data_IF_893060427351
#
_entry.id   IF_893060427351
#
_cell.length_a   1.000
_cell.length_b   1.000
_cell.length_c   1.000
_cell.angle_alpha   90.00
_cell.angle_beta   90.00
_cell.angle_gamma   90.00
#
_symmetry.space_group_name_H-M   'P 1'
#
loop_
_entity.id
_entity.type
_entity.pdbx_description
1 polymer ?
#
# COMPACT_ATOMS: atom_id res chain seq x y z
N UNK A 1 83.19 28.34 -35.55
CA UNK A 1 82.53 27.13 -35.20
C UNK A 1 81.97 27.26 -33.74
N UNK A 2 80.61 28.40 -33.21
CA UNK A 2 80.62 28.95 -32.12
C UNK A 2 81.03 27.96 -31.10
N UNK A 3 81.88 28.02 -29.83
CA UNK A 3 81.87 27.78 -28.74
C UNK A 3 80.61 28.74 -27.94
N UNK A 4 79.43 28.08 -27.84
CA UNK A 4 78.48 28.08 -27.03
C UNK A 4 78.95 28.18 -25.64
N UNK A 5 79.10 29.18 -24.72
CA UNK A 5 79.13 29.51 -23.36
C UNK A 5 78.24 28.88 -22.40
N UNK A 6 77.95 27.38 -22.58
CA UNK A 6 77.39 26.40 -21.78
C UNK A 6 77.95 26.96 -20.24
N UNK A 7 77.27 27.64 -19.42
CA UNK A 7 77.18 28.08 -18.56
C UNK A 7 77.18 26.97 -17.18
N UNK A 8 77.66 26.70 -16.13
CA UNK A 8 77.36 26.09 -15.58
C UNK A 8 76.14 25.72 -15.15
N UNK A 9 75.33 26.74 -15.11
CA UNK A 9 73.80 26.47 -14.91
C UNK A 9 73.09 25.92 -15.97
N UNK A 10 73.70 25.83 -17.19
CA UNK A 10 72.41 25.09 -17.97
C UNK A 10 73.19 24.13 -18.00
N UNK A 11 74.52 23.49 -18.08
CA UNK A 11 75.27 22.21 -17.42
C UNK A 11 74.31 21.65 -16.73
N UNK A 12 73.63 22.04 -15.30
CA UNK A 12 73.33 21.63 -14.00
C UNK A 12 71.65 21.15 -14.63
N UNK A 13 71.17 22.46 -15.83
CA UNK A 13 69.84 21.97 -16.52
C UNK A 13 69.73 21.10 -17.10
N UNK A 14 70.48 20.65 -17.73
CA UNK A 14 70.51 19.44 -19.03
C UNK A 14 71.21 18.45 -18.44
N UNK A 15 72.00 18.48 -17.12
CA UNK A 15 71.59 17.25 -16.14
C UNK A 15 70.60 16.91 -15.58
N UNK A 16 69.59 17.73 -15.51
CA UNK A 16 68.34 17.35 -14.69
C UNK A 16 67.31 17.16 -15.05
N UNK A 17 67.00 17.64 -16.91
CA UNK A 17 66.34 17.22 -17.97
C UNK A 17 66.60 16.07 -19.06
N UNK A 18 67.68 15.58 -18.79
CA UNK A 18 68.07 13.99 -19.56
C UNK A 18 68.43 14.42 -20.89
N UNK A 19 69.50 15.52 -20.96
CA UNK A 19 69.90 15.77 -22.17
C UNK A 19 71.32 15.11 -22.05
N UNK A 20 71.10 14.12 -23.45
CA UNK A 20 71.90 12.92 -23.72
C UNK A 20 73.64 13.55 -24.28
N UNK A 21 73.27 14.94 -24.81
CA UNK A 21 74.23 15.41 -25.55
C UNK A 21 75.34 16.16 -24.26
N UNK A 22 74.73 16.79 -23.64
CA UNK A 22 75.28 17.57 -22.21
C UNK A 22 75.86 16.06 -21.28
N UNK A 23 74.91 15.25 -21.03
CA UNK A 23 75.44 14.24 -20.30
C UNK A 23 76.87 14.00 -21.03
N UNK A 24 76.74 13.45 -22.31
CA UNK A 24 77.98 13.21 -22.79
C UNK A 24 79.50 14.22 -22.44
N UNK A 25 78.95 15.29 -22.70
CA UNK A 25 80.28 16.68 -22.55
C UNK A 25 80.82 16.55 -20.87
N UNK A 26 80.11 15.60 -20.60
CA UNK A 26 80.71 15.50 -19.03
C UNK A 26 81.52 14.49 -18.56
N UNK A 27 81.04 13.39 -19.17
CA UNK A 27 81.82 12.14 -19.44
C UNK A 27 83.54 12.07 -20.27
N UNK A 28 83.10 12.87 -20.90
CA UNK A 28 84.24 12.96 -22.26
C UNK A 28 85.25 13.73 -21.40
N UNK A 29 84.90 14.74 -20.00
CA UNK A 29 86.16 15.74 -19.48
C UNK A 29 86.51 14.88 -17.73
N UNK A 30 87.87 14.63 -17.69
CA UNK A 30 87.72 14.07 -16.71
C UNK A 30 87.80 15.01 -15.08
N UNK A 31 88.20 15.92 -15.33
CA UNK A 31 88.13 17.12 -14.31
C UNK A 31 86.66 17.40 -14.14
N UNK A 32 85.70 17.88 -15.39
CA UNK A 32 84.59 18.24 -15.59
C UNK A 32 83.54 17.01 -14.37
N UNK A 33 84.09 16.25 -14.98
CA UNK A 33 83.16 14.70 -14.23
C UNK A 33 83.66 14.35 -13.07
N UNK A 34 84.46 14.50 -12.44
CA UNK A 34 84.88 14.62 -10.81
C UNK A 34 83.98 15.87 -10.20
N UNK A 35 84.02 16.68 -10.64
CA UNK A 35 83.36 18.43 -10.15
C UNK A 35 81.83 18.13 -10.07
N UNK A 36 81.43 18.12 -11.37
CA UNK A 36 80.40 18.10 -12.03
C UNK A 36 79.02 17.04 -11.48
N UNK A 37 79.58 15.96 -11.27
CA UNK A 37 78.90 14.38 -11.16
C UNK A 37 77.99 14.20 -10.01
N UNK A 38 78.63 14.68 -8.91
CA UNK A 38 78.61 14.47 -7.38
C UNK A 38 77.18 15.37 -7.28
N UNK A 39 77.82 16.77 -7.80
CA UNK A 39 76.13 18.00 -7.93
C UNK A 39 75.62 17.57 -8.50
N UNK A 40 75.04 16.77 -9.87
CA UNK A 40 74.01 16.22 -10.59
C UNK A 40 73.55 15.01 -9.89
N UNK A 41 74.31 14.19 -9.17
CA UNK A 41 73.36 13.50 -8.59
C UNK A 41 73.08 13.42 -7.50
N UNK A 42 73.66 14.64 -6.96
CA UNK A 42 72.64 14.92 -5.46
C UNK A 42 70.94 15.76 -6.01
N UNK A 43 71.64 16.63 -7.40
CA UNK A 43 70.13 17.15 -7.06
C UNK A 43 69.20 16.57 -8.31
N UNK A 44 69.69 15.34 -9.31
CA UNK A 44 68.72 14.41 -9.40
C UNK A 44 67.90 13.62 -8.18
N UNK A 45 68.51 13.34 -7.08
CA UNK A 45 68.22 12.43 -5.83
C UNK A 45 66.86 13.54 -5.22
N UNK A 46 67.17 14.99 -5.21
CA UNK A 46 66.99 15.94 -4.56
C UNK A 46 65.34 16.00 -5.21
N UNK A 47 65.59 16.14 -6.96
CA UNK A 47 64.43 16.31 -7.44
C UNK A 47 63.32 14.99 -8.06
N UNK A 48 63.68 14.35 -7.47
CA UNK A 48 63.20 12.62 -7.12
C UNK A 48 62.27 12.34 -6.08
N UNK A 49 62.85 13.36 -5.27
CA UNK A 49 62.43 13.55 -3.68
C UNK A 49 61.35 14.39 -3.71
N UNK A 50 61.60 15.42 -4.56
CA UNK A 50 60.38 16.55 -4.48
C UNK A 50 59.18 15.88 -5.52
N UNK A 51 59.21 15.39 -6.76
CA UNK A 51 58.47 14.99 -7.48
C UNK A 51 57.66 13.71 -6.55
N UNK A 52 58.45 12.95 -5.91
CA UNK A 52 57.38 12.32 -5.09
C UNK A 52 56.38 12.75 -3.97
N UNK A 53 56.72 13.67 -3.35
CA UNK A 53 55.90 14.30 -2.97
C UNK A 53 54.68 15.40 -3.48
N UNK A 54 55.19 15.72 -4.72
CA UNK A 54 54.25 16.58 -5.66
C UNK A 54 53.19 15.42 -6.27
N UNK A 55 53.76 14.16 -6.15
CA UNK A 55 52.72 12.67 -6.69
C UNK A 55 51.87 12.51 -5.73
N UNK A 56 52.50 12.91 -4.24
CA UNK A 56 51.41 12.33 -3.22
C UNK A 56 50.28 13.37 -2.84
N UNK A 57 50.69 14.63 -3.30
CA UNK A 57 49.67 15.92 -3.61
C UNK A 57 48.70 15.80 -4.47
N UNK A 58 49.23 15.20 -6.08
CA UNK A 58 48.26 14.84 -6.97
C UNK A 58 47.03 13.79 -7.00
N UNK A 59 47.73 12.70 -6.11
CA UNK A 59 47.36 11.63 -5.17
C UNK A 59 45.90 11.87 -3.91
N UNK A 60 46.17 12.99 -3.26
CA UNK A 60 45.23 13.60 -2.64
C UNK A 60 44.46 14.67 -2.99
N UNK A 61 44.62 14.89 -4.12
CA UNK A 61 43.90 15.89 -4.93
C UNK A 61 42.40 15.01 -5.71
N UNK A 62 43.27 13.98 -6.29
CA UNK A 62 42.80 12.60 -6.60
C UNK A 62 41.59 12.51 -5.48
N UNK A 63 42.05 11.81 -4.61
CA UNK A 63 40.56 11.95 -3.15
C UNK A 63 39.93 12.94 -2.94
N UNK A 64 40.48 13.95 -2.83
CA UNK A 64 39.48 14.95 -2.94
C UNK A 64 38.63 15.11 -3.48
N UNK A 65 38.98 15.38 -4.98
CA UNK A 65 37.74 15.20 -6.06
C UNK A 65 36.49 13.57 -6.21
N UNK A 66 37.39 12.20 -5.75
CA UNK A 66 36.44 11.22 -5.41
C UNK A 66 35.55 11.51 -4.34
N UNK A 67 35.34 12.18 -3.32
CA UNK A 67 34.95 12.90 -1.98
C UNK A 67 33.86 13.07 -2.22
N UNK A 68 33.96 14.48 -3.44
CA UNK A 68 33.22 15.64 -3.86
C UNK A 68 32.06 15.57 -4.37
N UNK A 69 31.69 14.75 -5.48
CA UNK A 69 31.91 13.10 -6.09
C UNK A 69 31.12 12.32 -4.90
N UNK A 70 31.13 11.32 -4.20
CA UNK A 70 30.57 10.81 -3.21
C UNK A 70 29.23 11.58 -2.19
N UNK A 71 29.97 12.58 -1.73
CA UNK A 71 29.18 13.89 -1.01
C UNK A 71 28.26 14.57 -1.99
N UNK A 72 27.54 14.41 -3.16
CA UNK A 72 26.67 14.90 -4.15
C UNK A 72 25.63 13.96 -3.98
N UNK A 73 25.98 12.07 -4.15
CA UNK A 73 24.78 11.49 -4.21
C UNK A 73 24.34 11.34 -2.72
N UNK A 74 25.37 11.97 -1.76
CA UNK A 74 24.61 11.67 0.07
C UNK A 74 23.81 13.31 0.02
N UNK A 75 23.81 14.30 -0.82
CA UNK A 75 22.85 15.51 -0.73
C UNK A 75 21.86 15.17 -1.22
N UNK A 76 21.51 14.34 -2.27
CA UNK A 76 20.68 13.68 -3.33
C UNK A 76 19.93 13.22 -2.48
N UNK A 77 20.14 11.58 -1.47
CA UNK A 77 19.53 10.86 -0.95
C UNK A 77 19.24 11.25 0.48
N UNK A 78 19.71 12.38 1.35
CA UNK A 78 19.54 12.97 1.95
C UNK A 78 17.77 13.74 1.66
N UNK A 79 17.93 14.60 0.93
CA UNK A 79 16.61 15.40 0.11
C UNK A 79 15.52 14.47 -0.17
N UNK A 80 15.81 13.04 -0.98
CA UNK A 80 14.87 12.31 -0.87
C UNK A 80 14.29 11.95 0.32
N UNK A 81 14.88 11.65 1.14
CA UNK A 81 14.64 11.20 2.45
C UNK A 81 13.77 12.25 3.46
N UNK A 82 14.03 13.42 3.29
CA UNK A 82 13.01 14.19 3.91
C UNK A 82 12.16 14.63 3.16
N UNK A 83 12.28 14.28 1.89
CA UNK A 83 10.65 14.25 1.28
C UNK A 83 9.41 13.31 1.80
N UNK A 84 10.48 12.02 1.94
CA UNK A 84 9.77 10.62 2.33
C UNK A 84 9.49 11.17 3.56
N UNK A 85 10.25 11.18 4.71
CA UNK A 85 9.62 11.93 6.22
C UNK A 85 8.21 12.61 5.72
N UNK A 86 8.29 13.61 5.52
CA UNK A 86 7.05 14.75 5.33
C UNK A 86 5.90 14.22 4.93
N UNK A 87 6.02 12.75 3.71
CA UNK A 87 5.26 11.86 3.52
C UNK A 87 4.66 11.22 4.52
N UNK A 88 5.58 10.70 4.98
CA UNK A 88 5.07 9.54 6.75
C UNK A 88 4.24 10.55 7.52
N UNK A 89 5.02 11.80 7.66
CA UNK A 89 4.11 11.98 8.42
C UNK A 89 2.67 12.40 8.15
N UNK A 90 2.41 13.39 7.00
CA UNK A 90 1.08 13.57 6.72
C UNK A 90 -0.10 11.71 6.61
N UNK A 91 1.09 11.15 6.06
CA UNK A 91 0.22 9.65 6.59
C UNK A 91 -0.03 9.49 8.08
N UNK A 92 0.86 9.73 9.12
CA UNK A 92 0.57 9.24 10.10
C UNK A 92 -0.41 10.32 10.63
N UNK A 93 -0.91 11.32 10.23
CA UNK A 93 -2.31 12.58 10.45
C UNK A 93 -3.52 11.81 9.61
N UNK A 94 -3.35 11.62 8.57
CA UNK A 94 -4.30 10.47 7.75
C UNK A 94 -4.96 9.51 8.58
N UNK A 95 -4.22 9.00 9.19
CA UNK A 95 -4.45 7.63 9.85
C UNK A 95 -5.09 8.35 11.14
N UNK A 96 -5.05 9.28 12.14
CA UNK A 96 -5.70 9.54 13.08
C UNK A 96 -6.70 10.41 12.79
N UNK A 97 -6.75 10.65 11.49
CA UNK A 97 -8.40 11.43 11.15
C UNK A 97 -9.05 10.03 10.78
N UNK A 98 -8.57 8.90 9.67
CA UNK A 98 -9.66 7.99 9.94
C UNK A 98 -10.30 7.15 11.10
N UNK A 99 -9.27 7.11 12.24
CA UNK A 99 -9.90 6.61 13.65
C UNK A 99 -10.39 7.04 14.27
N UNK A 100 -10.50 8.92 14.09
CA UNK A 100 -11.50 9.66 14.92
C UNK A 100 -13.09 9.18 14.09
N UNK A 101 -12.90 9.14 12.30
CA UNK A 101 -14.18 8.34 12.03
C UNK A 101 -14.70 7.35 12.51
N UNK A 102 -13.74 6.52 12.27
CA UNK A 102 -14.11 5.07 12.82
C UNK A 102 -14.36 5.36 14.39
N UNK A 103 -14.29 5.91 14.86
CA UNK A 103 -14.94 6.27 16.30
C UNK A 103 -16.24 6.82 16.50
N UNK A 104 -16.65 7.66 15.35
CA UNK A 104 -17.95 8.21 15.31
C UNK A 104 -18.81 6.44 14.71
N UNK A 105 -18.40 6.15 14.21
CA UNK A 105 -19.18 4.89 13.37
C UNK A 105 -19.66 3.98 14.63
N UNK A 106 -18.09 3.56 15.19
CA UNK A 106 -18.72 2.86 16.70
C UNK A 106 -19.69 2.76 16.90
N UNK A 107 -19.84 4.13 17.64
CA UNK A 107 -20.59 5.16 18.14
C UNK A 107 -22.47 4.70 17.77
N UNK A 108 -22.60 5.12 16.49
CA UNK A 108 -23.70 4.82 15.99
C UNK A 108 -24.22 2.84 15.94
N UNK A 109 -23.30 2.24 15.70
CA UNK A 109 -23.31 1.18 15.73
C UNK A 109 -23.45 0.15 16.95
N UNK A 110 -22.92 0.55 17.96
CA UNK A 110 -23.34 0.44 19.28
C UNK A 110 -24.67 0.69 19.74
N UNK A 111 -25.05 1.93 19.38
CA UNK A 111 -26.74 2.45 19.62
C UNK A 111 -27.50 1.49 19.05
N UNK A 112 -27.54 0.99 17.73
CA UNK A 112 -27.91 0.15 17.25
C UNK A 112 -28.09 -1.09 17.00
N UNK A 113 -26.76 -1.55 17.62
CA UNK A 113 -26.52 -2.51 18.30
C UNK A 113 -27.60 -2.86 19.51
N UNK A 114 -27.90 -2.33 20.23
CA UNK A 114 -28.33 -1.96 22.01
C UNK A 114 -29.97 -1.77 21.33
N UNK A 115 -30.26 -1.03 20.59
CA UNK A 115 -31.97 -0.59 20.16
C UNK A 115 -32.14 -2.28 19.44
N UNK A 116 -31.52 -2.76 18.75
CA UNK A 116 -31.97 -3.90 18.20
C UNK A 116 -32.53 -4.77 19.53
N UNK A 117 -31.03 -5.52 20.30
CA UNK A 117 -31.43 -6.07 21.69
C UNK A 117 -32.78 -5.98 22.37
N UNK A 118 -33.22 -4.24 22.62
CA UNK A 118 -34.35 -3.75 23.41
C UNK A 118 -35.70 -4.34 22.12
N UNK A 119 -35.77 -4.20 20.96
CA UNK A 119 -36.63 -4.49 19.99
C UNK A 119 -36.86 -5.71 19.92
N UNK A 120 -35.81 -6.98 20.21
CA UNK A 120 -35.60 -8.40 20.58
C UNK A 120 -36.29 -8.61 21.91
N UNK A 121 -35.75 -8.32 22.55
CA UNK A 121 -36.95 -8.30 24.06
C UNK A 121 -37.95 -8.36 23.97
N UNK A 122 -38.70 -6.88 23.54
CA UNK A 122 -40.08 -6.62 23.09
C UNK A 122 -40.58 -7.50 22.49
N UNK A 123 -39.87 -8.15 21.17
CA UNK A 123 -40.48 -8.79 20.29
C UNK A 123 -40.91 -10.36 20.79
N UNK A 124 -39.56 -10.70 22.08
CA UNK A 124 -39.88 -12.05 22.98
C UNK A 124 -41.05 -11.96 23.92
N UNK A 125 -41.28 -11.04 24.31
CA UNK A 125 -42.26 -10.50 25.45
C UNK A 125 -44.03 -10.67 24.79
N UNK A 126 -44.06 -10.16 23.20
CA UNK A 126 -44.61 -10.12 22.53
C UNK A 126 -45.27 -11.46 22.22
N UNK A 127 -43.97 -12.46 21.71
CA UNK A 127 -44.34 -13.08 21.02
C UNK A 127 -44.94 -14.32 21.91
N UNK A 128 -44.36 -14.04 23.28
CA UNK A 128 -44.56 -15.34 24.53
C UNK A 128 -45.89 -15.27 24.62
N UNK A 129 -46.58 -13.71 24.74
CA UNK A 129 -48.07 -13.18 24.67
C UNK A 129 -49.37 -13.74 23.97
N UNK A 130 -48.28 -13.98 22.53
CA UNK A 130 -48.70 -14.49 21.57
C UNK A 130 -49.44 -15.79 21.47
N UNK A 131 -48.35 -16.85 21.95
CA UNK A 131 -48.37 -17.90 21.99
C UNK A 131 -49.63 -18.50 23.11
N UNK A 132 -49.62 -17.68 24.05
CA UNK A 132 -50.52 -18.39 25.39
C UNK A 132 -52.21 -18.10 25.01
N UNK A 133 -51.96 -16.56 23.85
CA UNK A 133 -53.43 -16.56 23.20
C UNK A 133 -54.12 -17.43 22.27
N UNK A 134 -52.72 -18.37 21.32
CA UNK A 134 -52.90 -18.94 20.58
C UNK A 134 -53.18 -20.55 21.30
N UNK A 135 -52.87 -21.20 22.22
CA UNK A 135 -53.16 -21.66 23.54
C UNK A 135 -54.64 -22.20 23.86
N UNK A 136 -55.43 -20.80 24.07
CA UNK A 136 -56.82 -20.60 25.04
C UNK A 136 -57.55 -20.76 23.35
N UNK A 137 -57.52 -20.25 22.06
CA UNK A 137 -57.97 -20.47 21.06
C UNK A 137 -58.02 -22.13 20.67
N UNK A 138 -56.86 -22.44 20.37
CA UNK A 138 -56.67 -24.01 20.33
C UNK A 138 -57.99 -25.08 21.90
N UNK A 139 -57.59 -24.35 22.93
CA UNK A 139 -58.33 -25.09 23.86
C UNK A 139 -60.42 -24.88 23.54
N UNK A 140 -60.15 -23.56 23.26
CA UNK A 140 -61.82 -23.28 22.59
C UNK A 140 -62.14 -24.26 21.19
N UNK A 141 -61.92 -24.11 20.74
CA UNK A 141 -61.39 -24.73 19.02
C UNK A 141 -61.96 -26.02 19.34
N UNK A 142 -61.15 -26.93 20.28
CA UNK A 142 -61.41 -28.74 20.30
C UNK A 142 -62.66 -28.41 21.14
N UNK A 143 -62.52 -27.84 22.55
CA UNK A 143 -63.98 -27.96 23.18
C UNK A 143 -65.71 -27.63 22.13
N UNK A 144 -65.19 -26.41 21.32
CA UNK A 144 -66.39 -26.44 20.16
C UNK A 144 -66.27 -27.69 19.49
N UNK A 145 -65.36 -28.63 19.05
CA UNK A 145 -65.51 -30.07 18.30
C UNK A 145 -66.25 -31.23 19.14
N UNK A 146 -65.67 -30.90 20.44
CA UNK A 146 -66.62 -31.60 21.44
C UNK A 146 -68.07 -31.57 21.69
N UNK A 147 -68.55 -30.40 21.88
CA UNK A 147 -69.36 -30.05 21.98
C UNK A 147 -70.42 -30.37 20.64
N UNK A 148 -69.99 -30.03 19.14
CA UNK A 148 -70.47 -30.49 18.21
C UNK A 148 -70.78 -31.96 17.75
N UNK A 149 -70.01 -32.77 18.11
CA UNK A 149 -70.05 -34.22 17.84
C UNK A 149 -71.38 -34.48 19.10
N UNK A 150 -71.13 -33.99 20.66
CA UNK A 150 -72.41 -34.21 21.43
C UNK A 150 -73.74 -33.93 20.67
N UNK A 151 -73.93 -32.93 19.96
CA UNK A 151 -74.65 -32.16 19.30
C UNK A 151 -74.99 -32.74 18.38
N UNK A 152 -74.42 -33.76 17.56
CA UNK A 152 -74.76 -34.27 16.35
C UNK A 152 -75.20 -35.59 17.11
N UNK A 153 -75.15 -36.26 17.60
CA UNK A 153 -75.38 -37.50 18.24
C UNK A 153 -76.48 -37.11 19.06
N UNK A 154 -76.96 -36.19 20.09
CA UNK A 154 -78.61 -35.90 20.23
C UNK A 154 -79.45 -35.81 19.00
N UNK A 155 -79.01 -35.07 17.85
CA UNK A 155 -80.00 -34.45 16.77
C UNK A 155 -80.24 -35.77 15.97
N UNK A 156 -79.17 -36.75 16.27
CA UNK A 156 -79.58 -38.47 15.57
C UNK A 156 -80.24 -38.97 16.71
N UNK A 157 -80.33 -39.05 17.91
CA UNK A 157 -81.85 -39.77 18.74
C UNK A 157 -83.04 -39.07 18.50
N UNK A 158 -83.12 -37.68 18.53
CA UNK A 158 -84.25 -37.39 18.23
C UNK A 158 -84.92 -37.70 16.47
N UNK A 159 -84.28 -37.86 15.50
CA UNK A 159 -84.22 -38.08 14.41
C UNK A 159 -85.32 -39.76 14.41
N UNK A 160 -84.40 -40.15 15.29
CA UNK A 160 -85.02 -42.22 15.57
C UNK A 160 -85.88 -41.65 16.26
N UNK A 161 -86.00 -41.04 17.65
CA UNK A 161 -87.71 -41.13 17.74
C UNK A 161 -88.56 -40.83 17.15
N UNK A 162 -88.32 -39.25 16.47
CA UNK A 162 -89.60 -38.90 15.59
C UNK A 162 -89.90 -39.95 14.22
N UNK A 163 -89.33 -40.94 13.89
CA UNK A 163 -89.46 -41.75 13.13
C UNK A 163 -90.36 -42.69 13.80
N UNK A 164 -89.84 -43.16 15.51
CA UNK A 164 -90.86 -44.26 15.97
C UNK A 164 -92.36 -43.36 16.29
N UNK A 165 -92.20 -42.02 16.30
CA UNK A 165 -93.73 -41.30 16.52
C UNK A 165 -94.38 -41.38 15.18
N UNK A 166 -93.72 -41.45 14.13
CA UNK A 166 -94.14 -41.40 13.41
C UNK A 166 -94.97 -42.77 12.90
N UNK A 167 -94.26 -43.84 12.69
CA UNK A 167 -94.34 -45.21 12.87
C UNK A 167 -95.94 -45.89 13.63
N UNK A 168 -95.63 -45.17 15.00
CA UNK A 168 -97.24 -45.53 16.09
C UNK A 168 -98.28 -44.60 15.23
N UNK A 169 -98.46 -43.16 15.55
CA UNK A 169 -99.36 -42.30 14.54
C UNK A 169 -99.80 -43.23 13.18
N UNK A 170 -98.85 -43.66 12.26
CA UNK A 170 -99.54 -45.07 11.16
C UNK A 170 -100.13 -45.84 11.75
N UNK A 171 -99.58 -46.55 12.52
CA UNK A 171 -100.11 -47.85 13.03
C UNK A 171 -101.16 -47.56 14.41
N UNK A 172 -102.09 -46.39 14.81
CA UNK A 172 -103.08 -45.57 15.47
C UNK A 172 -103.82 -45.29 14.27
N UNK A 173 -103.21 -44.69 13.43
CA UNK A 173 -104.73 -44.18 11.89
C UNK A 173 -105.02 -45.32 11.57
N UNK A 174 -104.32 -46.45 11.13
CA UNK A 174 -104.74 -48.13 10.49
C UNK A 174 -105.54 -48.79 11.67
N UNK A 175 -105.42 -48.68 12.96
CA UNK A 175 -106.39 -48.80 13.90
C UNK A 175 -107.94 -48.22 14.49
N UNK A 176 -107.54 -46.89 14.22
CA UNK A 176 -108.77 -46.22 13.67
C UNK A 176 -109.30 -46.27 12.63
N UNK A 177 -108.89 -46.23 11.42
CA UNK A 177 -109.26 -46.85 10.41
C UNK A 177 -110.16 -48.30 9.92
N UNK A 178 -109.77 -49.21 10.85
CA UNK A 178 -110.38 -50.47 11.16
C UNK A 178 -112.08 -49.97 12.04
N UNK A 179 -111.39 -49.53 13.10
CA UNK A 179 -112.39 -49.01 13.67
C UNK A 179 -113.31 -48.50 13.47
N UNK A 180 -113.45 -47.27 12.49
CA UNK A 180 -114.39 -46.79 11.70
C UNK A 180 -114.77 -47.40 11.10
N UNK A 181 -114.16 -48.48 10.25
CA UNK A 181 -115.14 -49.71 9.59
C UNK A 181 -116.07 -50.59 10.30
N UNK A 182 -116.00 -51.27 11.25
CA UNK A 182 -116.32 -51.92 12.46
C UNK A 182 -117.42 -51.15 13.03
N UNK A 183 -117.35 -49.66 13.53
CA UNK A 183 -118.37 -48.80 13.66
C UNK A 183 -119.17 -48.67 12.62
N UNK A 184 -119.01 -48.64 11.27
CA UNK A 184 -119.93 -48.41 10.21
C UNK A 184 -120.53 -49.55 10.32
N UNK A 185 -120.36 -50.72 10.52
CA UNK A 185 -120.53 -52.16 10.03
C UNK A 185 -121.76 -52.57 11.09
N UNK A 186 -121.96 -51.85 12.34
CA UNK A 186 -122.68 -51.99 13.48
C UNK A 186 -123.81 -50.92 13.43
N UNK A 187 -123.97 -50.22 12.11
CA UNK A 187 -125.07 -49.40 11.76
C UNK A 187 -125.55 -48.53 12.89
N UNK A 188 -126.54 -48.00 13.22
CA UNK A 188 -127.62 -47.10 14.06
C UNK A 188 -126.92 -47.32 15.41
N UNK A 189 -126.47 -48.62 16.01
CA UNK A 189 -125.66 -48.84 17.32
C UNK A 189 -124.39 -48.55 17.38
N UNK A 190 -123.67 -48.31 15.97
CA UNK A 190 -122.06 -48.09 16.23
C UNK A 190 -121.69 -46.53 16.41
N UNK A 191 -123.15 -45.52 15.54
CA UNK A 191 -122.89 -43.92 15.52
C UNK A 191 -121.54 -43.07 16.55
N UNK A 192 -122.12 -43.19 17.28
CA UNK A 192 -120.92 -42.98 18.67
C UNK A 192 -119.32 -43.52 18.36
N UNK A 193 -119.04 -44.91 18.20
CA UNK A 193 -118.05 -44.96 17.83
C UNK A 193 -117.51 -44.79 17.04
N UNK A 194 -118.17 -44.59 15.40
CA UNK A 194 -117.71 -43.68 14.49
C UNK A 194 -117.34 -42.64 14.62
N UNK A 195 -117.70 -41.89 15.52
CA UNK A 195 -117.30 -39.94 15.32
C UNK A 195 -115.88 -40.14 16.36
N UNK A 196 -116.03 -41.41 17.63
CA UNK A 196 -114.67 -41.72 18.22
C UNK A 196 -113.75 -41.75 17.48
N UNK A 197 -113.67 -42.58 16.18
CA UNK A 197 -112.98 -43.43 15.82
C UNK A 197 -112.18 -42.33 14.39
N UNK A 198 -113.34 -41.90 13.97
CA UNK A 198 -112.40 -40.33 12.92
C UNK A 198 -111.72 -39.53 13.75
N UNK A 199 -112.03 -39.28 15.06
CA UNK A 199 -111.27 -38.18 15.65
C UNK A 199 -109.85 -38.64 15.98
N UNK A 200 -109.93 -40.14 16.45
CA UNK A 200 -109.04 -40.66 16.70
C UNK A 200 -108.01 -40.55 15.55
N UNK A 201 -108.60 -41.29 14.28
CA UNK A 201 -107.82 -41.17 12.93
C UNK A 201 -107.32 -39.95 12.38
N UNK A 202 -107.70 -38.51 12.70
CA UNK A 202 -107.22 -36.96 12.69
C UNK A 202 -106.23 -37.12 13.50
N UNK A 203 -106.55 -37.31 14.67
CA UNK A 203 -105.30 -37.08 15.74
C UNK A 203 -103.92 -38.01 15.27
N UNK A 204 -104.19 -39.17 14.96
CA UNK A 204 -102.96 -40.06 14.05
C UNK A 204 -102.26 -39.08 13.28
N UNK A 205 -103.01 -38.85 12.31
CA UNK A 205 -102.77 -38.14 11.25
C UNK A 205 -101.88 -36.55 11.70
N UNK A 206 -102.57 -36.15 12.84
CA UNK A 206 -102.14 -34.98 13.21
C UNK A 206 -100.49 -35.18 13.53
N UNK A 207 -100.23 -36.22 14.42
CA UNK A 207 -99.13 -36.66 15.00
C UNK A 207 -98.30 -37.32 14.00
N UNK A 208 -98.67 -37.56 12.81
CA UNK A 208 -97.66 -38.21 12.10
C UNK A 208 -96.65 -36.92 11.34
N UNK A 209 -97.84 -36.25 10.60
CA UNK A 209 -97.12 -34.51 10.49
C UNK A 209 -96.40 -33.70 11.60
N UNK A 210 -96.78 -33.89 12.46
CA UNK A 210 -96.26 -33.17 14.09
C UNK A 210 -94.58 -34.60 13.70
N UNK A 211 -94.55 -35.42 13.55
CA UNK A 211 -93.14 -36.42 13.93
C UNK A 211 -92.66 -35.90 12.58
N UNK A 212 -93.11 -35.58 11.13
CA UNK A 212 -92.33 -35.60 9.93
C UNK A 212 -91.34 -34.35 10.53
N UNK A 213 -92.27 -33.40 10.80
CA UNK A 213 -91.60 -31.98 10.92
C UNK A 213 -90.56 -31.99 11.81
N UNK A 214 -90.70 -32.31 12.74
CA UNK A 214 -89.37 -32.44 14.02
C UNK A 214 -88.29 -32.94 13.03
N UNK A 215 -88.71 -34.21 12.48
CA UNK A 215 -87.72 -35.24 11.49
C UNK A 215 -87.16 -34.23 10.54
N UNK A 216 -87.55 -32.74 9.58
CA UNK A 216 -87.34 -31.92 8.83
C UNK A 216 -86.38 -31.35 9.64
N UNK A 217 -86.95 -30.65 10.51
CA UNK A 217 -86.19 -29.85 11.57
C UNK A 217 -84.91 -30.42 12.06
N UNK A 218 -84.60 -31.68 12.62
CA UNK A 218 -83.83 -32.36 12.90
C UNK A 218 -82.80 -32.49 11.78
N UNK A 219 -83.14 -33.26 10.60
CA UNK A 219 -82.54 -32.86 9.48
C UNK A 219 -81.50 -31.39 9.23
N UNK A 220 -82.35 -30.45 9.38
CA UNK A 220 -81.75 -29.12 8.65
C UNK A 220 -80.78 -28.56 10.01
N UNK A 221 -80.73 -29.37 11.25
CA UNK A 221 -79.90 -29.12 12.61
C UNK A 221 -78.62 -29.62 12.35
N UNK A 222 -78.73 -31.07 11.57
CA UNK A 222 -77.83 -32.19 11.49
C UNK A 222 -76.95 -31.12 10.19
N UNK A 223 -77.50 -31.16 9.01
CA UNK A 223 -76.79 -30.19 8.03
C UNK A 223 -76.36 -28.95 8.19
N UNK A 224 -76.52 -28.39 9.73
CA UNK A 224 -75.74 -26.97 10.45
C UNK A 224 -75.01 -27.39 11.03
N UNK A 225 -75.03 -28.65 11.71
CA UNK A 225 -73.74 -29.28 12.92
C UNK A 225 -72.67 -29.72 12.10
N UNK A 226 -73.38 -30.40 10.81
CA UNK A 226 -71.21 -30.99 9.86
C UNK A 226 -70.95 -29.79 9.39
N UNK A 227 -71.44 -28.65 8.53
CA UNK A 227 -71.49 -27.07 8.96
C UNK A 227 -69.96 -26.62 9.42
N UNK A 228 -70.90 -26.60 10.82
CA UNK A 228 -69.76 -26.40 11.94
C UNK A 228 -68.72 -27.35 12.18
N UNK A 229 -68.82 -28.75 12.09
CA UNK A 229 -67.87 -29.40 11.96
C UNK A 229 -66.77 -29.52 11.35
N UNK A 230 -66.72 -28.97 10.18
CA UNK A 230 -65.76 -28.89 8.70
C UNK A 230 -65.44 -27.90 9.03
N UNK A 231 -65.89 -26.49 10.10
CA UNK A 231 -65.28 -24.88 10.20
C UNK A 231 -64.01 -25.71 11.25
N UNK A 232 -64.61 -26.19 12.70
CA UNK A 232 -63.91 -26.48 13.52
C UNK A 232 -62.43 -27.67 13.02
N UNK A 233 -62.68 -28.34 12.00
CA UNK A 233 -61.14 -29.22 11.99
C UNK A 233 -60.29 -27.96 10.71
N UNK A 234 -61.20 -27.11 9.84
CA UNK A 234 -60.41 -25.81 9.38
C UNK A 234 -59.91 -24.88 10.34
N UNK A 235 -60.37 -24.82 11.25
CA UNK A 235 -59.70 -23.93 12.29
C UNK A 235 -58.62 -24.74 13.09
N UNK A 236 -58.40 -25.99 13.06
CA UNK A 236 -57.60 -26.94 14.11
C UNK A 236 -55.88 -26.67 12.92
N UNK A 237 -56.30 -26.63 11.25
CA UNK A 237 -55.48 -27.15 10.76
C UNK A 237 -54.49 -25.45 10.55
N UNK A 238 -56.09 -23.91 10.97
CA UNK A 238 -55.28 -22.63 11.03
C UNK A 238 -54.31 -22.76 11.91
N UNK A 239 -54.91 -23.11 12.77
CA UNK A 239 -54.30 -23.05 14.68
C UNK A 239 -52.84 -24.07 14.30
N UNK A 240 -52.46 -25.01 13.89
CA UNK A 240 -51.42 -25.59 13.26
C UNK A 240 -50.23 -25.03 12.72
N UNK A 241 -50.81 -24.27 12.10
CA UNK A 241 -50.17 -23.35 10.62
C UNK A 241 -49.99 -21.91 11.60
N UNK A 242 -50.38 -21.48 12.71
CA UNK A 242 -50.13 -20.40 13.33
C UNK A 242 -49.17 -20.68 14.28
N UNK A 243 -49.07 -21.87 14.79
CA UNK A 243 -47.65 -22.24 15.62
C UNK A 243 -46.78 -22.76 14.78
N UNK A 244 -46.41 -23.20 13.69
CA UNK A 244 -45.52 -22.74 13.09
C UNK A 244 -44.94 -21.86 12.34
N UNK A 245 -45.68 -21.16 12.34
CA UNK A 245 -45.22 -19.19 11.74
C UNK A 245 -44.37 -18.65 12.90
N UNK A 246 -45.14 -19.29 14.14
CA UNK A 246 -45.11 -18.22 15.31
C UNK A 246 -43.53 -18.61 15.73
N UNK A 247 -43.31 -20.06 15.82
CA UNK A 247 -41.55 -20.92 16.02
C UNK A 247 -40.72 -20.57 15.04
N UNK A 248 -41.12 -20.02 13.65
CA UNK A 248 -40.28 -19.66 12.53
C UNK A 248 -40.26 -17.66 12.88
N UNK A 249 -41.00 -16.98 13.63
CA UNK A 249 -40.89 -15.75 14.15
C UNK A 249 -39.44 -15.90 15.78
N UNK A 250 -39.96 -16.59 16.19
CA UNK A 250 -38.60 -17.08 17.61
C UNK A 250 -37.49 -17.17 17.24
N UNK A 251 -37.32 -17.79 15.70
CA UNK A 251 -36.26 -18.12 15.35
C UNK A 251 -35.43 -17.14 14.51
N UNK A 252 -36.03 -15.86 14.35
CA UNK A 252 -36.09 -14.76 13.62
C UNK A 252 -35.23 -13.79 14.31
N UNK A 253 -35.68 -13.98 15.95
CA UNK A 253 -35.61 -13.07 16.42
C UNK A 253 -34.14 -13.23 17.63
N UNK A 254 -34.50 -14.65 17.47
CA UNK A 254 -32.92 -15.75 17.94
C UNK A 254 -32.14 -15.12 16.97
N UNK A 255 -32.13 -14.97 15.98
CA UNK A 255 -30.82 -14.46 15.16
C UNK A 255 -30.03 -13.64 15.44
N UNK A 256 -31.19 -12.31 15.46
CA UNK A 256 -31.59 -10.99 15.84
C UNK A 256 -30.21 -10.82 16.80
N UNK A 257 -30.79 -11.31 17.82
CA UNK A 257 -30.11 -11.27 19.13
C UNK A 257 -28.80 -11.75 18.96
N UNK A 258 -28.48 -12.84 18.01
CA UNK A 258 -27.05 -13.39 18.13
C UNK A 258 -26.16 -12.39 17.36
N UNK A 259 -26.46 -11.82 16.31
CA UNK A 259 -26.46 -10.80 15.48
C UNK A 259 -26.04 -9.21 16.23
N UNK A 260 -27.01 -9.28 16.90
CA UNK A 260 -26.63 -7.87 17.63
C UNK A 260 -25.60 -7.85 18.74
N UNK A 261 -25.24 -9.01 19.21
CA UNK A 261 -24.55 -9.62 20.64
C UNK A 261 -22.67 -9.91 19.85
N UNK A 262 -23.18 -10.36 18.13
CA UNK A 262 -21.58 -10.35 17.67
C UNK A 262 -21.43 -8.65 17.27
N UNK A 263 -22.04 -8.13 16.88
CA UNK A 263 -21.57 -6.42 16.36
C UNK A 263 -21.46 -5.84 17.58
N UNK A 264 -21.32 -6.23 18.81
CA UNK A 264 -21.01 -5.46 20.00
C UNK A 264 -19.29 -6.02 20.24
N UNK A 265 -20.03 -7.29 19.96
CA UNK A 265 -18.12 -8.10 20.53
C UNK A 265 -17.05 -7.32 19.06
N UNK A 266 -17.71 -7.38 17.73
CA UNK A 266 -17.11 -7.12 16.57
C UNK A 266 -16.65 -5.11 16.95
N UNK A 267 -17.61 -4.44 17.84
CA UNK A 267 -17.41 -2.98 18.13
C UNK A 267 -15.90 -2.74 19.30
N UNK A 268 -16.04 -3.74 20.39
CA UNK A 268 -14.96 -3.83 21.17
C UNK A 268 -13.69 -4.25 20.96
N UNK A 269 -13.13 -5.18 19.35
CA UNK A 269 -12.31 -5.73 19.23
C UNK A 269 -11.65 -4.20 17.85
N UNK A 270 -12.78 -3.56 17.59
CA UNK A 270 -12.35 -2.13 16.62
C UNK A 270 -11.63 -1.36 17.97
N UNK A 271 -12.15 -1.08 18.95
CA UNK A 271 -12.26 -0.09 19.53
C UNK A 271 -10.58 0.00 20.04
N UNK A 272 -10.02 -1.98 20.61
CA UNK A 272 -8.81 -2.22 20.78
C UNK A 272 -8.23 -1.72 19.23
N UNK A 273 -8.78 -2.38 18.27
CA UNK A 273 -7.75 -1.63 17.17
C UNK A 273 -7.04 -0.42 16.55
N UNK A 274 -8.19 0.23 16.59
CA UNK A 274 -8.29 1.77 16.83
C UNK A 274 -7.16 2.53 17.84
N UNK A 275 -7.15 1.90 19.06
CA UNK A 275 -6.33 2.29 20.08
C UNK A 275 -4.82 2.13 19.63
N UNK A 276 -4.76 1.07 19.08
CA UNK A 276 -3.70 0.96 18.33
C UNK A 276 -2.40 1.46 17.54
N UNK A 277 -3.95 1.51 16.41
CA UNK A 277 -3.52 2.64 15.03
C UNK A 277 -2.90 4.20 15.85
N UNK A 278 -3.72 4.43 16.59
CA UNK A 278 -3.58 5.93 17.33
C UNK A 278 -1.84 5.96 18.00
N UNK A 279 -1.34 4.54 18.45
CA UNK A 279 -0.13 5.23 19.57
C UNK A 279 0.73 4.64 18.42
N UNK A 280 0.52 3.97 17.72
CA UNK A 280 1.63 3.33 16.20
C UNK A 280 1.70 4.65 15.47
N UNK A 281 0.62 5.76 15.16
CA UNK A 281 0.47 6.57 14.31
C UNK A 281 1.20 8.20 15.32
N UNK A 282 0.94 8.25 16.21
CA UNK A 282 2.15 9.20 17.52
C UNK A 282 3.36 8.63 17.46
N UNK A 283 3.40 7.33 17.90
CA UNK A 283 5.16 6.56 17.00
C UNK A 283 5.62 7.39 15.88
N UNK A 284 5.25 7.23 15.22
CA UNK A 284 5.60 7.55 13.60
C UNK A 284 5.89 9.07 13.80
N UNK A 285 5.31 9.62 13.83
CA UNK A 285 5.26 11.79 14.47
C UNK A 285 6.62 11.81 14.98
N UNK A 286 6.51 10.94 16.17
CA UNK A 286 7.99 11.34 17.09
C UNK A 286 9.15 11.03 16.61
N UNK A 287 8.96 9.83 15.52
CA UNK A 287 10.38 9.31 14.64
C UNK A 287 10.70 9.65 13.78
N UNK A 288 9.42 10.33 12.90
CA UNK A 288 10.09 11.58 11.88
C UNK A 288 10.56 12.57 12.27
N UNK A 289 9.88 13.51 13.18
CA UNK A 289 10.49 14.24 13.65
C UNK A 289 12.14 14.26 14.13
N UNK A 290 12.51 13.34 14.54
CA UNK A 290 13.74 12.44 15.21
C UNK A 290 14.58 12.72 14.13
N UNK A 291 14.13 12.21 12.66
CA UNK A 291 14.76 11.33 11.54
C UNK A 291 14.99 13.05 10.89
N UNK A 292 14.19 13.53 10.82
CA UNK A 292 14.64 15.75 10.23
C UNK A 292 15.44 15.97 10.95
N UNK A 293 15.48 16.00 12.30
CA UNK A 293 16.46 16.51 12.91
C UNK A 293 17.76 16.04 12.30
N UNK A 294 18.07 14.57 12.61
CA UNK A 294 19.31 14.02 11.95
C UNK A 294 19.64 14.87 10.97
N UNK A 295 18.96 14.65 9.71
CA UNK A 295 19.19 14.65 8.64
C UNK A 295 19.29 16.33 8.49
N UNK A 296 18.65 17.50 9.37
CA UNK A 296 19.21 18.68 9.79
C UNK A 296 20.98 18.89 9.95
N UNK A 297 21.27 17.38 10.73
CA UNK A 297 22.54 17.93 11.28
C UNK A 297 23.57 16.89 10.59
N UNK A 298 22.96 15.89 9.79
CA UNK A 298 23.69 15.32 8.95
C UNK A 298 24.09 16.51 7.46
N UNK A 299 22.93 16.97 7.20
CA UNK A 299 23.47 18.29 6.30
C UNK A 299 24.51 19.67 6.46
N UNK A 300 24.06 19.34 7.44
CA UNK A 300 25.33 20.33 8.60
C UNK A 300 26.89 20.17 8.44
N UNK A 301 26.60 18.52 8.82
CA UNK A 301 28.04 18.30 9.32
C UNK A 301 29.19 17.69 7.41
N UNK A 302 27.92 17.99 6.57
CA UNK A 302 28.20 17.26 5.27
C UNK A 302 28.72 18.60 4.58
N UNK A 303 27.88 19.47 5.03
CA UNK A 303 28.33 20.98 4.10
C UNK A 303 29.55 21.39 5.23
N UNK A 304 30.28 21.35 6.37
CA UNK A 304 31.44 21.50 6.77
C UNK A 304 32.67 20.83 6.36
N UNK A 305 32.24 19.21 5.59
CA UNK A 305 33.03 18.44 5.25
C UNK A 305 33.72 19.37 3.70
N UNK A 306 32.49 19.41 2.79
CA UNK A 306 32.44 20.03 1.39
C UNK A 306 33.22 21.56 1.81
N UNK A 307 33.17 22.16 2.71
CA UNK A 307 33.93 23.45 2.86
C UNK A 307 35.61 22.82 2.95
N UNK A 308 35.56 22.14 3.81
CA UNK A 308 37.50 21.77 4.62
C UNK A 308 37.69 21.04 3.16
N UNK A 309 37.00 19.95 2.28
CA UNK A 309 37.58 19.49 1.00
C UNK A 309 37.79 20.65 0.25
N UNK A 310 37.34 21.70 -0.32
CA UNK A 310 37.77 22.76 -0.97
C UNK A 310 38.40 23.38 -0.32
N UNK A 311 39.07 23.64 1.08
CA UNK A 311 39.83 24.29 1.42
C UNK A 311 41.43 23.43 1.19
N UNK A 312 41.62 21.99 1.57
CA UNK A 312 42.72 21.09 0.83
C UNK A 312 42.50 20.98 -0.60
N UNK A 313 41.74 20.96 -1.44
CA UNK A 313 41.93 21.29 -2.96
C UNK A 313 42.57 22.54 -3.31
N UNK A 314 42.54 23.83 -2.78
CA UNK A 314 42.71 25.19 -2.68
C UNK A 314 44.42 25.57 -2.32
N UNK A 315 44.80 25.03 -1.01
CA UNK A 315 46.24 24.53 -1.05
C UNK A 315 46.94 23.76 -1.30
N UNK A 316 46.44 22.76 -2.11
CA UNK A 316 47.18 21.86 -3.17
C UNK A 316 47.46 22.19 -4.18
N UNK A 317 46.53 22.87 -5.09
CA UNK A 317 46.41 23.58 -6.34
C UNK A 317 47.56 25.02 -5.95
N UNK A 318 47.72 25.88 -4.64
CA UNK A 318 48.49 26.82 -5.20
C UNK A 318 49.83 26.27 -4.87
N UNK A 319 50.35 24.97 -3.71
CA UNK A 319 51.10 24.43 -3.88
C UNK A 319 51.75 24.02 -5.17
N UNK A 320 50.92 23.45 -5.77
CA UNK A 320 51.12 23.23 -7.29
C UNK A 320 51.82 24.23 -8.52
N UNK A 321 50.98 25.61 -8.34
CA UNK A 321 51.66 27.01 -8.99
C UNK A 321 52.75 27.43 -8.15
N UNK A 322 52.86 27.10 -6.86
CA UNK A 322 54.73 27.29 -6.17
C UNK A 322 55.16 26.79 -7.20
N UNK A 323 55.16 24.78 -7.43
CA UNK A 323 56.32 24.26 -8.13
C UNK A 323 56.39 24.89 -9.48
N UNK A 324 55.50 25.06 -9.66
CA UNK A 324 55.94 26.10 -11.05
C UNK A 324 56.72 27.00 -11.16
N UNK A 325 56.96 27.57 -10.32
CA UNK A 325 57.88 29.02 -10.27
C UNK A 325 59.48 28.95 -10.81
N UNK A 326 59.31 29.78 -11.71
CA UNK A 326 60.83 30.10 -12.36
C UNK A 326 60.87 29.38 -13.58
N UNK A 327 61.68 28.27 -13.47
CA UNK A 327 62.05 27.14 -14.81
C UNK A 327 62.57 25.63 -14.38
N UNK A 328 61.60 25.28 -13.19
CA UNK A 328 61.42 24.02 -13.22
C UNK A 328 62.08 23.04 -14.05
N UNK A 329 62.82 21.73 -13.73
CA UNK A 329 62.82 20.92 -14.31
C UNK A 329 62.02 19.97 -15.01
N UNK A 330 61.87 19.57 -15.85
CA UNK A 330 60.43 18.58 -16.49
C UNK A 330 59.99 17.44 -16.05
N UNK A 331 60.85 16.51 -14.87
CA UNK A 331 60.09 16.02 -14.54
C UNK A 331 59.05 17.07 -13.60
N UNK A 332 59.33 18.46 -12.91
CA UNK A 332 58.50 18.74 -11.70
C UNK A 332 57.60 19.43 -12.74
N UNK A 333 57.40 19.70 -14.10
CA UNK A 333 56.88 20.19 -15.10
C UNK A 333 55.45 19.26 -15.14
N UNK A 334 56.03 17.72 -15.16
CA UNK A 334 55.20 16.74 -15.87
C UNK A 334 54.34 16.12 -14.89
N UNK A 335 54.35 16.75 -13.23
CA UNK A 335 53.77 16.26 -12.02
C UNK A 335 52.96 17.25 -11.79
N UNK A 336 53.40 18.23 -12.07
CA UNK A 336 52.33 19.61 -12.24
C UNK A 336 51.22 19.84 -13.28
N UNK A 337 51.80 19.53 -14.23
CA UNK A 337 50.85 19.37 -15.34
C UNK A 337 49.71 18.42 -15.19
N UNK A 338 49.82 16.91 -14.30
CA UNK A 338 48.84 16.12 -13.84
C UNK A 338 47.79 16.56 -12.82
N UNK A 339 48.59 17.16 -11.87
CA UNK A 339 47.67 17.77 -10.99
C UNK A 339 46.80 18.61 -11.62
N UNK A 340 47.10 19.78 -12.41
CA UNK A 340 46.32 20.84 -13.11
C UNK A 340 45.19 19.81 -13.88
N UNK A 341 45.64 18.46 -14.94
CA UNK A 341 44.65 17.96 -15.42
C UNK A 341 43.27 17.21 -14.33
N UNK A 342 43.71 16.84 -13.33
CA UNK A 342 43.37 16.24 -11.92
C UNK A 342 42.03 17.44 -12.12
N UNK A 343 42.46 18.73 -11.94
CA UNK A 343 42.10 19.87 -10.98
C UNK A 343 41.14 20.44 -11.77
N UNK A 344 41.03 20.16 -13.03
CA UNK A 344 40.33 20.66 -14.15
C UNK A 344 39.42 19.50 -14.41
N UNK A 345 39.52 17.97 -14.77
CA UNK A 345 38.41 17.26 -14.27
C UNK A 345 37.29 17.11 -13.17
N UNK A 346 38.01 18.06 -12.22
CA UNK A 346 37.25 17.76 -11.08
C UNK A 346 36.43 19.36 -11.05
N UNK A 347 36.78 20.19 -11.50
CA UNK A 347 35.57 21.01 -11.74
C UNK A 347 34.50 20.76 -12.73
N UNK A 348 34.96 20.01 -14.07
CA UNK A 348 33.58 19.44 -14.97
C UNK A 348 32.78 18.54 -13.91
N UNK A 349 33.33 17.87 -12.84
CA UNK A 349 32.62 16.46 -12.22
C UNK A 349 31.89 17.39 -11.51
N UNK A 350 32.42 18.35 -10.69
CA UNK A 350 31.36 19.87 -9.78
C UNK A 350 30.42 20.42 -10.63
N UNK A 351 30.52 20.82 -11.65
CA UNK A 351 29.58 21.71 -12.10
C UNK A 351 27.98 20.71 -12.46
N UNK A 352 28.35 18.97 -12.36
CA UNK A 352 27.06 18.28 -12.90
C UNK A 352 26.14 18.58 -11.97
N UNK A 353 26.36 19.20 -10.48
CA UNK A 353 25.82 19.25 -9.53
C UNK A 353 25.41 20.41 -8.77
N UNK A 354 26.58 21.05 -8.41
CA UNK A 354 25.90 22.47 -8.23
C UNK A 354 25.49 23.47 -9.56
N UNK A 355 23.97 23.18 -9.88
CA UNK A 355 23.20 24.06 -10.38
C UNK A 355 23.42 25.38 -10.01
N UNK A 356 23.82 26.06 -8.88
CA UNK A 356 24.70 27.46 -8.96
C UNK A 356 25.75 27.76 -9.84
N UNK A 357 26.72 27.20 -9.60
CA UNK A 357 27.99 27.08 -10.58
C UNK A 357 27.67 27.15 -11.91
N UNK A 358 27.54 28.63 -12.67
CA UNK A 358 27.63 28.54 -14.05
C UNK A 358 29.00 28.50 -14.24
N UNK A 359 29.59 27.40 -14.55
CA UNK A 359 30.85 27.42 -15.15
C UNK A 359 30.43 27.77 -16.69
N UNK A 360 31.31 29.25 -16.85
CA UNK A 360 31.03 30.07 -18.42
C UNK A 360 31.96 28.80 -19.11
N UNK A 361 31.26 28.02 -20.16
CA UNK A 361 31.77 27.08 -21.54
C UNK A 361 32.87 27.50 -21.82
N UNK A 362 32.82 29.40 -22.01
CA UNK A 362 33.87 29.95 -23.06
C UNK A 362 34.98 30.06 -22.22
N UNK A 363 34.89 29.77 -20.95
CA UNK A 363 36.22 29.90 -19.78
C UNK A 363 36.72 28.82 -19.60
N UNK A 364 36.19 27.38 -20.00
CA UNK A 364 36.70 26.33 -20.58
C UNK A 364 37.85 26.33 -21.24
N UNK A 365 39.52 26.04 -20.87
CA UNK A 365 40.29 25.92 -21.29
C UNK A 365 40.09 24.29 -22.59
N UNK A 366 40.35 24.39 -23.60
CA UNK A 366 40.60 23.42 -24.37
C UNK A 366 42.26 22.73 -24.42
N UNK A 367 42.25 21.78 -25.08
CA UNK A 367 43.13 20.84 -25.19
C UNK A 367 45.11 21.49 -25.65
N UNK A 368 44.56 22.44 -26.49
CA UNK A 368 45.75 23.31 -26.54
C UNK A 368 45.84 24.73 -26.09
N UNK A 369 44.98 24.92 -24.94
CA UNK A 369 44.59 26.15 -24.33
C UNK A 369 45.51 25.78 -22.56
N UNK A 370 45.24 24.50 -22.27
CA UNK A 370 46.10 24.12 -21.04
C UNK A 370 47.15 23.63 -21.27
N UNK A 371 48.09 23.24 -19.80
CA UNK A 371 49.20 23.96 -19.24
C UNK A 371 49.86 22.94 -20.19
N UNK A 372 49.66 21.63 -20.11
CA UNK A 372 49.62 20.19 -20.41
C UNK A 372 49.88 20.38 -22.31
N UNK A 373 48.78 20.93 -22.63
CA UNK A 373 48.57 20.88 -24.00
C UNK A 373 49.72 21.60 -25.02
N UNK A 374 49.82 23.24 -24.17
CA UNK A 374 50.86 24.12 -24.90
C UNK A 374 52.41 23.67 -24.29
N UNK A 375 52.26 22.80 -23.59
CA UNK A 375 53.74 22.13 -23.17
C UNK A 375 53.91 21.38 -24.55
N UNK A 376 52.88 20.15 -25.09
CA UNK A 376 52.80 18.98 -26.03
C UNK A 376 53.39 19.50 -26.96
N UNK A 377 52.67 21.03 -27.24
CA UNK A 377 53.12 21.45 -28.72
C UNK A 377 54.64 22.29 -28.79
N UNK A 378 54.67 22.59 -27.68
CA UNK A 378 55.98 23.23 -27.93
C UNK A 378 57.37 21.98 -27.75
N UNK A 379 57.14 20.59 -27.60
CA UNK A 379 57.91 19.54 -27.22
C UNK A 379 58.08 18.75 -28.73
N UNK A 380 56.77 18.98 -29.65
CA UNK A 380 56.82 18.30 -31.23
C UNK A 380 58.09 17.93 -32.17
N UNK A 381 59.19 18.91 -31.77
CA UNK A 381 60.18 18.97 -32.62
C UNK A 381 61.38 17.77 -31.41
N UNK A 382 61.43 17.83 -30.37
CA UNK A 382 61.97 16.92 -29.60
C UNK A 382 62.11 15.37 -29.17
N UNK A 383 63.08 14.71 -28.74
CA UNK A 383 63.31 13.66 -29.29
C UNK A 383 61.94 12.72 -27.85
N UNK A 384 61.81 13.78 -27.08
CA UNK A 384 60.41 13.08 -26.04
C UNK A 384 59.13 13.05 -26.94
N UNK A 385 58.72 13.82 -27.70
CA UNK A 385 58.02 13.06 -28.50
C UNK A 385 57.98 11.63 -29.56
N UNK A 386 58.85 11.70 -29.65
CA UNK A 386 59.09 9.84 -30.07
C UNK A 386 58.69 9.01 -29.00
N UNK A 387 58.42 9.33 -28.08
CA UNK A 387 58.34 8.16 -26.63
C UNK A 387 56.43 7.54 -26.89
N UNK A 388 56.75 6.40 -26.54
CA UNK A 388 55.59 5.77 -26.54
C UNK A 388 54.53 6.56 -25.86
N UNK A 389 54.77 6.76 -24.45
CA UNK A 389 53.84 7.74 -23.35
C UNK A 389 53.88 9.04 -23.92
N UNK A 390 54.44 9.86 -24.45
CA UNK A 390 54.18 11.42 -24.92
C UNK A 390 53.20 11.07 -26.28
N UNK A 391 53.46 9.90 -27.26
CA UNK A 391 52.12 9.81 -28.69
C UNK A 391 51.13 9.59 -27.93
N UNK A 392 50.57 8.50 -26.32
CA UNK A 392 49.70 8.08 -26.03
C UNK A 392 48.93 8.83 -25.36
N UNK A 393 49.81 9.75 -24.41
CA UNK A 393 49.10 11.11 -24.11
C UNK A 393 48.67 12.22 -25.58
N UNK A 394 49.51 12.36 -26.28
CA UNK A 394 48.31 13.00 -27.59
C UNK A 394 47.13 12.54 -28.44
N UNK A 395 47.37 11.27 -27.89
CA UNK A 395 45.57 10.74 -28.45
C UNK A 395 44.76 10.60 -27.53
N UNK A 396 44.89 10.39 -26.27
CA UNK A 396 43.96 10.43 -25.08
C UNK A 396 43.76 12.11 -24.14
N UNK A 397 44.73 12.71 -24.03
CA UNK A 397 44.18 13.75 -23.66
C UNK A 397 43.20 14.86 -24.54
N UNK A 398 43.11 14.89 -25.88
CA UNK A 398 42.37 15.70 -26.35
C UNK A 398 40.54 14.83 -26.67
N UNK A 399 40.19 14.05 -26.00
CA UNK A 399 39.49 13.11 -25.83
C UNK A 399 38.31 13.44 -24.57
N UNK A 400 39.48 13.86 -23.53
CA UNK A 400 39.21 13.95 -21.92
C UNK A 400 38.71 15.43 -22.34
N UNK A 401 38.70 16.44 -23.17
CA UNK A 401 38.30 17.93 -23.11
C UNK A 401 37.16 17.76 -23.78
N UNK A 402 37.55 17.09 -24.93
CA UNK A 402 36.24 17.06 -25.90
C UNK A 402 34.74 16.22 -25.27
N UNK A 403 35.22 15.77 -24.24
CA UNK A 403 33.83 14.90 -23.38
C UNK A 403 33.48 15.90 -22.39
N UNK A 404 34.30 16.58 -21.55
CA UNK A 404 34.44 17.19 -20.86
C UNK A 404 33.16 18.57 -21.09
N UNK A 405 33.64 19.07 -21.84
CA UNK A 405 33.16 19.99 -22.77
C UNK A 405 31.56 19.85 -23.46
N UNK A 406 31.41 18.20 -24.27
CA UNK A 406 29.79 17.88 -23.94
C UNK A 406 28.96 17.18 -22.99
N UNK A 407 29.71 17.32 -21.77
CA UNK A 407 29.03 17.29 -20.42
C UNK A 407 28.76 18.74 -20.08
N UNK A 408 28.90 18.90 -19.66
CA UNK A 408 29.03 20.98 -19.43
C UNK A 408 27.74 21.35 -20.49
N UNK A 409 27.39 20.86 -21.98
CA UNK A 409 27.29 21.35 -22.77
C UNK A 409 25.45 20.58 -22.47
N UNK A 410 25.51 19.11 -22.39
CA UNK A 410 24.40 18.16 -21.93
C UNK A 410 23.83 18.61 -20.55
N UNK A 411 24.77 18.62 -20.02
CA UNK A 411 24.17 19.79 -18.82
C UNK A 411 23.21 21.02 -18.52
N UNK A 412 23.73 21.87 -19.33
CA UNK A 412 22.78 23.27 -19.72
C UNK A 412 21.69 22.81 -20.99
N UNK A 413 21.76 21.33 -21.30
CA UNK A 413 20.18 21.15 -21.76
C UNK A 413 19.60 20.29 -21.01
N UNK A 414 19.78 19.64 -20.14
CA UNK A 414 18.58 19.10 -18.86
C UNK A 414 19.23 17.66 -18.96
N UNK A 415 20.07 17.24 -20.28
CA UNK A 415 20.04 15.63 -20.68
C UNK A 415 20.63 14.81 -19.47
N UNK A 416 20.62 14.75 -18.56
CA UNK A 416 20.91 13.74 -17.41
C UNK A 416 21.73 12.68 -17.56
N UNK A 417 21.07 11.66 -18.83
CA UNK A 417 21.55 10.50 -19.08
C UNK A 417 22.73 10.86 -19.59
N UNK A 418 23.27 11.49 -20.83
CA UNK A 418 24.60 11.89 -21.23
C UNK A 418 25.47 12.62 -20.64
N UNK A 419 24.85 13.38 -19.49
CA UNK A 419 25.85 13.78 -18.57
C UNK A 419 26.19 12.74 -17.36
N UNK A 420 25.44 11.72 -16.86
CA UNK A 420 25.50 9.95 -15.97
C UNK A 420 26.80 9.86 -17.18
N UNK A 421 26.54 9.23 -18.03
CA UNK A 421 27.34 8.16 -18.78
C UNK A 421 28.65 9.20 -19.59
N UNK A 422 28.89 10.00 -19.77
CA UNK A 422 29.59 11.24 -19.82
C UNK A 422 30.50 11.34 -18.84
N UNK A 423 30.23 11.56 -17.96
CA UNK A 423 30.81 11.54 -16.17
C UNK A 423 31.69 10.13 -15.98
N UNK A 424 31.74 9.04 -16.16
CA UNK A 424 32.01 7.82 -15.49
C UNK A 424 32.91 7.26 -16.88
N UNK A 425 32.87 7.55 -18.00
CA UNK A 425 34.41 8.09 -19.54
C UNK A 425 35.31 8.64 -19.11
N UNK A 426 34.46 10.38 -18.47
CA UNK A 426 35.73 11.06 -18.24
C UNK A 426 36.83 10.70 -17.09
N UNK A 427 36.08 9.61 -16.09
CA UNK A 427 37.12 9.38 -15.15
C UNK A 427 37.90 7.98 -15.78
N UNK A 428 37.42 7.37 -16.46
CA UNK A 428 38.32 6.19 -17.54
C UNK A 428 39.26 6.93 -18.10
N UNK A 429 39.26 7.80 -18.53
CA UNK A 429 39.83 8.69 -19.59
C UNK A 429 41.08 9.52 -19.09
N UNK A 430 40.41 10.25 -17.84
CA UNK A 430 41.92 11.14 -17.16
C UNK A 430 42.49 10.27 -16.58
N UNK A 431 42.20 8.60 -15.74
CA UNK A 431 43.16 7.91 -15.60
C UNK A 431 44.30 7.54 -16.57
N UNK A 432 43.51 7.34 -17.74
CA UNK A 432 44.45 6.88 -18.82
C UNK A 432 45.86 8.33 -18.90
N UNK A 433 45.49 9.29 -19.02
CA UNK A 433 46.44 10.46 -19.37
C UNK A 433 47.40 10.67 -17.84
N UNK A 434 46.67 10.21 -16.68
CA UNK A 434 47.45 10.35 -15.69
C UNK A 434 48.73 9.38 -15.58
N UNK A 435 48.10 8.21 -15.93
CA UNK A 435 49.20 6.66 -16.05
C UNK A 435 50.33 6.95 -16.93
N UNK A 436 49.95 7.57 -18.43
CA UNK A 436 50.86 7.90 -19.42
C UNK A 436 51.35 9.24 -19.28
N UNK A 437 51.43 10.26 -18.38
CA UNK A 437 52.12 11.26 -17.54
C UNK A 437 52.92 10.65 -16.73
N UNK A 438 52.79 9.84 -15.58
CA UNK A 438 53.60 9.34 -14.57
C UNK A 438 54.48 8.11 -15.61
N UNK A 439 54.29 7.45 -16.65
CA UNK A 439 55.51 6.91 -17.58
C UNK A 439 56.41 7.99 -18.13
N UNK A 440 55.62 9.02 -18.80
CA UNK A 440 56.51 9.87 -19.54
C UNK A 440 57.77 10.65 -18.44
N UNK A 441 57.30 11.05 -16.65
CA UNK A 441 58.26 11.20 -15.98
C UNK A 441 59.11 10.78 -15.60
N UNK A 442 58.85 9.00 -15.15
CA UNK A 442 59.66 8.35 -15.00
C UNK A 442 60.74 7.51 -16.44
N UNK A 443 60.53 7.97 -17.58
CA UNK A 443 61.11 7.99 -18.63
C UNK A 443 62.47 9.35 -18.49
N UNK A 444 62.15 10.42 -18.32
CA UNK A 444 62.81 11.77 -17.99
C UNK A 444 63.72 11.39 -16.88
N UNK A 445 63.21 11.12 -15.91
CA UNK A 445 63.94 10.60 -14.65
C UNK A 445 64.79 9.52 -14.71
N UNK A 446 64.86 8.37 -15.56
CA UNK A 446 65.66 7.47 -15.46
C UNK A 446 66.79 7.52 -16.95
N UNK A 447 67.11 8.61 -17.15
CA UNK A 447 68.00 8.94 -17.76
C UNK A 447 68.70 10.41 -16.94
#
# INVERSE_FOLDING_TARGET
MSTENHTLLSLFSACLDGDAETAQLIRDDPELGKTITPICDWQKARLWQSCKVLDHQVTALEQTAESHLLGMDLEQDLRTAQLDSQSLYDQADAVIKAVRSTADSIGSNQSLAEATLHDVQMGNERLSVLIGEMDLVEQTVTSMGETVQAFLQQTRTITTLAGKVQEIAKQTNLLALNAAIEAARAGEHGRGFAVVADEVKKLAQSSARAAADIRSSATTINKGAIQVETGVSASVEHLRRGGDALETVAEVLGMANQSAQKTRGNIENIVSGSAREVVAAESMGTHMNALQQSMGQFAQQFQAIRQCLDHVRDELAHASEAAMQGDPALATRLTVVKADHVLWVSRILEAITDKASQIDINNIKDHHQCRLGQWMDSMLETPIAQSEAFIAVQQVHPQVHKLGIAIINALKKGDNAAVHTGADQLKSLSTMVQQQLDKLRDHVMGH
#
